data_IF_489787308633
#
_entry.id   IF_489787308633
#
_cell.length_a   1.000
_cell.length_b   1.000
_cell.length_c   1.000
_cell.angle_alpha   90.00
_cell.angle_beta   90.00
_cell.angle_gamma   90.00
#
_symmetry.space_group_name_H-M   'P 1'
#
loop_
_entity.id
_entity.type
_entity.pdbx_description
1 polymer ?
#
# COMPACT_ATOMS: atom_id res chain seq x y z
N UNK A 1 26.10 12.36 -38.89
CA UNK A 1 26.32 11.89 -37.18
C UNK A 1 26.14 12.95 -36.19
N UNK A 2 25.47 12.76 -35.55
CA UNK A 2 24.84 13.09 -34.09
C UNK A 2 24.66 12.41 -33.07
N UNK A 3 25.73 12.28 -32.24
CA UNK A 3 25.93 11.72 -30.93
C UNK A 3 24.35 11.34 -30.22
N UNK A 4 23.87 10.16 -29.97
CA UNK A 4 23.34 9.35 -29.15
C UNK A 4 23.34 9.44 -28.09
N UNK A 5 23.28 10.21 -26.99
CA UNK A 5 23.33 10.76 -25.25
C UNK A 5 22.18 9.50 -24.99
N UNK A 6 23.29 8.47 -24.74
CA UNK A 6 23.16 7.57 -24.02
C UNK A 6 22.62 7.77 -22.71
N UNK A 7 21.26 8.49 -21.93
CA UNK A 7 21.13 8.60 -20.61
C UNK A 7 21.09 7.74 -20.24
N UNK A 8 22.59 7.28 -19.06
CA UNK A 8 22.25 6.00 -18.11
C UNK A 8 21.34 6.04 -17.38
N UNK A 9 20.58 4.99 -18.15
CA UNK A 9 19.14 4.83 -17.16
C UNK A 9 20.19 4.02 -16.09
N UNK A 10 20.10 4.32 -15.09
CA UNK A 10 21.03 4.12 -13.89
C UNK A 10 19.83 2.61 -13.10
N UNK A 11 20.01 1.86 -13.78
CA UNK A 11 19.29 0.66 -12.86
C UNK A 11 20.19 0.00 -11.88
N UNK A 12 19.65 0.72 -11.16
CA UNK A 12 20.00 0.60 -9.99
C UNK A 12 18.77 -0.35 -8.95
N UNK A 13 19.28 -1.37 -8.13
CA UNK A 13 18.43 -2.45 -7.82
C UNK A 13 17.31 -1.83 -6.91
N UNK A 14 15.99 -1.74 -7.66
CA UNK A 14 14.88 -1.02 -6.79
C UNK A 14 14.98 -1.05 -5.06
N UNK A 15 14.80 -0.24 -4.21
CA UNK A 15 15.48 -0.20 -3.09
C UNK A 15 14.06 -1.28 -2.56
N UNK A 16 14.07 -1.93 -1.37
CA UNK A 16 13.43 -2.58 -0.78
C UNK A 16 12.20 -2.04 0.10
N UNK A 17 12.44 -0.86 0.42
CA UNK A 17 11.43 0.44 0.60
C UNK A 17 10.56 0.69 -0.71
N UNK A 18 10.95 0.99 -1.55
CA UNK A 18 10.19 1.20 -3.05
C UNK A 18 9.01 0.20 -3.29
N UNK A 19 9.37 -1.14 -3.19
CA UNK A 19 8.72 -2.55 -3.38
C UNK A 19 7.80 -2.25 -2.32
N UNK A 20 7.77 -2.20 -0.96
CA UNK A 20 7.01 -1.96 0.05
C UNK A 20 5.67 -1.28 0.07
N UNK A 21 6.72 0.08 -0.56
CA UNK A 21 5.76 1.36 -0.44
C UNK A 21 5.05 1.28 -1.81
N UNK A 22 5.05 0.60 -2.98
CA UNK A 22 4.55 0.27 -3.98
C UNK A 22 3.53 -0.82 -3.54
N UNK A 23 3.57 -1.88 -3.17
CA UNK A 23 2.71 -3.05 -2.39
C UNK A 23 1.86 -2.16 -1.34
N UNK A 24 2.51 -1.54 -0.63
CA UNK A 24 1.15 -0.31 0.40
C UNK A 24 0.23 0.16 -0.43
N UNK A 25 0.62 0.88 -1.87
CA UNK A 25 -0.23 1.68 -2.23
C UNK A 25 -1.43 0.79 -3.21
N UNK A 26 -1.23 -0.59 -3.93
CA UNK A 26 -1.92 -1.43 -4.21
C UNK A 26 -3.24 -1.78 -3.16
N UNK A 27 -2.53 -2.16 -1.82
CA UNK A 27 -2.93 -2.37 -0.96
C UNK A 27 -4.24 -1.30 -0.53
N UNK A 28 -3.98 0.07 0.04
CA UNK A 28 -4.73 1.20 -0.32
C UNK A 28 -5.36 1.15 -1.21
N UNK A 29 -5.66 1.09 -2.42
CA UNK A 29 -6.52 0.97 -3.80
C UNK A 29 -7.36 -0.30 -3.29
N UNK A 30 -7.06 -1.43 -3.09
CA UNK A 30 -7.67 -2.58 -3.09
C UNK A 30 -8.83 -2.28 -1.66
N UNK A 31 -8.80 -1.38 -0.66
CA UNK A 31 -9.34 -1.15 0.19
C UNK A 31 -10.30 -0.08 0.27
N UNK A 32 -9.52 1.31 -0.80
CA UNK A 32 -10.88 2.15 -0.70
C UNK A 32 -11.80 1.91 -2.04
N UNK A 33 -10.95 0.52 -3.21
CA UNK A 33 -12.24 0.20 -3.79
C UNK A 33 -13.57 -0.67 -2.89
N UNK A 34 -13.00 -1.55 -2.38
CA UNK A 34 -13.61 -1.97 -0.92
C UNK A 34 -14.73 -1.41 -0.52
N UNK A 35 -14.35 -0.15 0.42
CA UNK A 35 -14.68 1.04 1.00
C UNK A 35 -16.21 1.68 -0.09
N UNK A 36 -16.09 1.96 -1.36
CA UNK A 36 -16.93 2.01 -2.01
C UNK A 36 -17.90 0.80 -2.23
N UNK A 37 -17.85 -0.18 -2.07
CA UNK A 37 -19.08 -0.92 -2.56
C UNK A 37 -20.25 -0.88 -1.42
N UNK A 38 -21.49 -0.71 -1.62
CA UNK A 38 -22.55 -0.82 -1.02
C UNK A 38 -22.88 -1.17 0.49
N UNK A 39 -22.10 -2.38 0.47
CA UNK A 39 -21.84 -3.23 1.34
C UNK A 39 -20.93 -4.24 1.52
N UNK A 40 -20.10 -4.68 2.26
CA UNK A 40 -18.66 -5.25 2.51
C UNK A 40 -18.83 -6.59 3.21
N UNK A 41 -18.82 -7.94 2.46
CA UNK A 41 -18.44 -9.21 3.30
C UNK A 41 -17.04 -9.43 3.99
N UNK A 42 -17.50 -10.19 4.72
CA UNK A 42 -16.34 -10.31 5.92
C UNK A 42 -15.32 -11.33 5.16
N UNK A 43 -15.41 -12.09 4.50
CA UNK A 43 -14.96 -13.05 3.32
C UNK A 43 -13.94 -11.89 2.55
N UNK A 44 -14.01 -11.03 2.10
CA UNK A 44 -13.27 -10.22 1.18
C UNK A 44 -12.46 -9.59 1.91
N UNK A 45 -12.50 -8.88 3.08
CA UNK A 45 -11.90 -8.21 4.17
C UNK A 45 -11.12 -9.41 4.71
N UNK A 46 -11.21 -10.83 4.79
CA UNK A 46 -10.57 -11.77 5.28
C UNK A 46 -9.49 -11.84 3.96
N UNK A 47 -9.56 -11.83 3.34
CA UNK A 47 -8.77 -11.90 2.00
C UNK A 47 -7.79 -10.85 1.91
N UNK A 48 -8.33 -9.89 2.15
CA UNK A 48 -7.44 -8.87 2.15
C UNK A 48 -6.42 -9.09 3.01
N UNK A 49 -6.25 -8.78 4.55
CA UNK A 49 -5.51 -9.33 5.47
C UNK A 49 -5.05 -10.12 5.85
N UNK A 50 -5.32 -11.44 4.85
CA UNK A 50 -4.44 -12.69 5.06
C UNK A 50 -3.23 -11.98 3.55
N UNK A 51 -3.74 -11.57 2.22
CA UNK A 51 -2.61 -11.33 1.47
C UNK A 51 -2.04 -10.21 1.80
N UNK A 52 -2.16 -9.35 2.45
CA UNK A 52 -1.40 -8.39 3.03
C UNK A 52 -1.43 -7.50 4.27
N UNK A 53 -1.70 -8.65 4.98
CA UNK A 53 -1.51 -8.54 6.23
C UNK A 53 0.22 -7.94 7.52
N UNK A 54 1.14 -8.88 6.38
CA UNK A 54 2.82 -8.32 6.42
C UNK A 54 3.30 -7.48 5.73
N UNK A 55 2.20 -6.40 5.48
CA UNK A 55 2.20 -5.13 4.99
C UNK A 55 2.00 -4.14 6.21
N UNK A 56 1.40 -4.58 7.17
CA UNK A 56 0.79 -3.82 8.39
C UNK A 56 2.12 -2.99 8.75
N UNK A 57 2.18 -1.49 9.14
CA UNK A 57 2.95 -0.87 9.93
C UNK A 57 3.35 -1.66 11.42
N UNK A 58 4.60 -1.13 11.43
CA UNK A 58 5.61 -1.73 12.79
C UNK A 58 5.79 -3.11 12.14
N UNK A 59 5.29 -4.37 11.22
CA UNK A 59 5.86 -5.41 10.85
C UNK A 59 7.06 -5.33 9.68
N UNK A 60 7.64 -4.21 9.32
CA UNK A 60 8.56 -3.84 8.22
C UNK A 60 9.65 -2.91 8.79
N UNK A 61 9.86 -2.66 10.24
CA UNK A 61 10.60 -2.10 10.94
C UNK A 61 11.90 -1.41 10.26
N UNK A 62 12.72 -2.32 9.79
CA UNK A 62 13.75 -2.52 9.42
C UNK A 62 13.73 -1.80 7.84
N UNK A 63 12.60 -1.39 7.08
CA UNK A 63 12.60 -1.07 5.84
C UNK A 63 12.09 0.27 6.39
N UNK A 64 11.36 0.14 7.31
CA UNK A 64 10.37 1.94 7.84
C UNK A 64 11.68 2.84 8.21
N UNK A 65 12.67 2.15 9.06
CA UNK A 65 13.55 2.90 9.56
C UNK A 65 14.75 3.49 8.54
N UNK A 66 14.69 2.82 7.15
CA UNK A 66 15.62 3.14 6.08
C UNK A 66 15.03 3.96 5.21
N UNK A 67 13.54 4.54 5.77
CA UNK A 67 12.96 5.54 4.86
C UNK A 67 13.51 6.65 4.84
N UNK A 68 13.60 7.26 3.59
CA UNK A 68 13.96 8.89 3.13
C UNK A 68 12.90 9.97 3.92
N UNK A 69 13.22 10.70 4.36
CA UNK A 69 11.70 12.09 4.62
C UNK A 69 10.86 11.61 3.52
N UNK A 70 10.85 11.66 1.73
CA UNK A 70 9.78 11.87 1.08
C UNK A 70 8.88 10.44 1.26
N UNK A 71 9.71 9.31 1.40
CA UNK A 71 9.05 8.10 1.49
C UNK A 71 8.39 7.92 3.02
N UNK A 72 8.50 8.40 3.80
CA UNK A 72 8.39 8.33 5.38
C UNK A 72 6.77 9.17 4.75
N UNK A 73 6.84 10.08 4.31
CA UNK A 73 5.37 11.08 3.96
C UNK A 73 4.85 10.03 3.37
N UNK A 74 4.99 9.37 2.34
CA UNK A 74 4.50 8.77 1.24
C UNK A 74 3.61 7.62 1.82
N UNK A 75 4.41 6.95 2.76
CA UNK A 75 4.00 5.84 4.05
C UNK A 75 2.63 6.49 4.85
N UNK A 76 3.17 7.53 5.45
CA UNK A 76 1.95 7.96 6.20
C UNK A 76 0.68 8.49 5.48
N UNK A 77 0.69 9.14 4.40
CA UNK A 77 -0.07 9.44 3.39
C UNK A 77 -1.11 7.84 2.72
N UNK A 78 -0.58 6.70 3.18
CA UNK A 78 -0.91 5.55 2.70
C UNK A 78 -1.25 5.00 3.40
N UNK A 79 -1.11 5.11 4.43
CA UNK A 79 -1.78 4.85 5.93
C UNK A 79 -2.77 5.34 6.20
N UNK A 80 -2.89 6.73 6.14
CA UNK A 80 -4.03 7.24 7.00
C UNK A 80 -5.25 7.40 5.30
N UNK A 81 -4.84 6.76 4.28
CA UNK A 81 -5.94 6.33 3.16
C UNK A 81 -6.95 4.99 3.70
N UNK A 82 -5.61 4.25 3.87
CA UNK A 82 -6.60 2.67 4.31
C UNK A 82 -6.72 2.90 5.33
N UNK A 83 -6.60 3.74 6.80
CA UNK A 83 -7.30 4.06 7.62
C UNK A 83 -8.63 5.02 7.82
N UNK A 84 -9.09 5.34 6.80
CA UNK A 84 -9.95 6.35 6.17
C UNK A 84 -11.15 5.37 5.32
N UNK A 85 -10.27 4.66 4.67
CA UNK A 85 -11.36 3.40 3.45
C UNK A 85 -11.92 2.00 4.80
N UNK A 86 -10.92 1.81 6.23
CA UNK A 86 -10.99 1.04 6.86
C UNK A 86 -12.31 1.30 7.72
N UNK A 87 -12.19 2.58 7.97
CA UNK A 87 -13.50 3.07 8.52
C UNK A 87 -14.81 3.38 8.01
N UNK A 88 -14.62 3.35 6.65
CA UNK A 88 -16.19 3.14 5.62
C UNK A 88 -16.25 1.38 5.83
N UNK A 89 -15.73 0.71 5.51
CA UNK A 89 -15.74 -1.02 5.46
C UNK A 89 -16.53 -1.28 6.66
N UNK A 90 -15.54 -0.61 8.09
CA UNK A 90 -16.57 -0.92 9.31
C UNK A 90 -17.44 -1.09 9.18
N UNK A 91 -18.17 0.49 8.91
CA UNK A 91 -19.66 1.01 8.77
C UNK A 91 -20.38 -0.27 8.51
N UNK A 92 -19.92 -0.24 7.14
CA UNK A 92 -20.80 -0.81 5.75
C UNK A 92 -20.44 -2.13 6.15
N UNK A 93 -19.74 -3.27 6.94
CA UNK A 93 -19.75 -4.74 7.06
C UNK A 93 -20.42 -5.31 7.44
N UNK A 94 -21.29 -6.52 6.39
CA UNK A 94 -22.17 -7.58 6.54
C UNK A 94 -21.73 -8.57 7.05
N UNK A 95 -21.54 -9.30 8.64
CA UNK A 95 -21.03 -10.36 8.93
C UNK A 95 -21.32 -11.35 8.37
N UNK A 96 -22.82 -11.25 7.49
CA UNK A 96 -23.93 -12.82 7.26
C UNK A 96 -23.21 -13.14 5.44
N UNK A 97 -21.67 -12.53 5.86
CA UNK A 97 -20.90 -12.67 3.81
C UNK A 97 -19.35 -12.71 4.47
#
# INVERSE_FOLDING_TARGET
MAISLLTLSACGFPRAADDYLEKLESLAVKIEQLAQQPSVCQSQVNKIEYRYGHLAPGKNTYLEADFTPDESRQFHQLIERIEAANKKIIRKGNPDC
#
